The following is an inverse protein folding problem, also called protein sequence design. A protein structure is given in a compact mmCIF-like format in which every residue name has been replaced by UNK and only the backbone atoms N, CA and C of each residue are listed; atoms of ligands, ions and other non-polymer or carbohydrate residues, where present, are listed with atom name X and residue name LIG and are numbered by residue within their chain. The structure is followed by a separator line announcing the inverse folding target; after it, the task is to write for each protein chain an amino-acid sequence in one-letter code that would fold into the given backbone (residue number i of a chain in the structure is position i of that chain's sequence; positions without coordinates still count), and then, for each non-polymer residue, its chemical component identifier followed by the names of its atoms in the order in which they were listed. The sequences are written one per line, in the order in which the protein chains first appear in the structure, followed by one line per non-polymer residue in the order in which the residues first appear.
data_IF_464327108581
#
_entry.id   IF_464327108581
#
_cell.length_a   1.000
_cell.length_b   1.000
_cell.length_c   1.000
_cell.angle_alpha   90.00
_cell.angle_beta   90.00
_cell.angle_gamma   90.00
#
_symmetry.space_group_name_H-M   'P 1'
#
loop_
_entity.id
_entity.type
_entity.pdbx_description
1 polymer ?
#
# COMPACT_ATOMS: atom_id res chain seq x y z
N UNK A 1 -50.07 0.17 -10.91
CA UNK A 1 -48.86 1.57 -10.51
C UNK A 1 -48.00 0.96 -10.31
N UNK A 2 -46.68 0.79 -11.29
CA UNK A 2 -45.52 0.60 -10.45
C UNK A 2 -45.38 2.12 -10.47
N UNK A 3 -44.68 1.92 -8.76
CA UNK A 3 -43.67 2.84 -8.28
C UNK A 3 -42.74 3.00 -9.26
N UNK A 4 -42.71 4.28 -9.59
CA UNK A 4 -41.39 4.86 -10.49
C UNK A 4 -40.30 4.57 -9.14
N UNK A 5 -39.52 4.24 -8.99
CA UNK A 5 -38.30 3.84 -8.23
C UNK A 5 -37.22 5.23 -8.13
N UNK A 6 -37.77 6.10 -7.20
CA UNK A 6 -36.78 7.34 -7.38
C UNK A 6 -35.11 6.73 -7.62
N UNK A 7 -34.51 7.32 -8.60
CA UNK A 7 -33.18 6.66 -8.49
C UNK A 7 -32.14 8.08 -8.84
N UNK A 8 -30.97 8.15 -7.87
CA UNK A 8 -30.33 9.76 -7.75
C UNK A 8 -28.76 9.06 -7.57
N UNK A 9 -28.08 10.22 -8.67
CA UNK A 9 -26.68 9.61 -9.07
C UNK A 9 -25.88 10.53 -7.41
N UNK A 10 -26.59 11.82 -7.15
CA UNK A 10 -26.41 12.70 -6.21
C UNK A 10 -27.15 13.24 -5.40
N UNK A 11 -26.73 14.20 -4.91
CA UNK A 11 -27.79 14.78 -3.97
C UNK A 11 -28.24 14.27 -2.53
N UNK A 12 -27.56 13.49 -1.54
CA UNK A 12 -27.75 13.15 -0.82
C UNK A 12 -27.52 13.59 0.20
N UNK A 13 -28.33 13.92 1.32
CA UNK A 13 -27.91 14.48 2.85
C UNK A 13 -26.80 14.31 3.27
N UNK A 14 -26.19 15.46 3.50
CA UNK A 14 -24.61 15.67 4.19
C UNK A 14 -23.57 14.30 3.14
N UNK A 15 -23.79 14.55 1.81
CA UNK A 15 -22.64 14.17 1.05
C UNK A 15 -21.73 15.07 0.61
N UNK A 16 -20.72 14.54 0.34
CA UNK A 16 -19.38 16.11 -0.11
C UNK A 16 -18.75 15.43 -1.22
N UNK A 17 -18.45 16.11 -2.17
CA UNK A 17 -18.34 15.83 -3.32
C UNK A 17 -17.30 17.26 -4.10
N UNK A 18 -15.82 16.60 -4.23
CA UNK A 18 -15.17 17.92 -4.84
C UNK A 18 -14.60 16.54 -6.83
N UNK A 19 -15.22 17.48 -7.60
CA UNK A 19 -14.50 17.48 -8.91
C UNK A 19 -13.75 18.14 -9.21
N UNK A 20 -12.40 17.41 -9.93
CA UNK A 20 -11.30 18.66 -10.00
C UNK A 20 -11.63 18.95 -11.55
N UNK A 21 -11.79 20.71 -11.33
CA UNK A 21 -11.59 21.49 -13.13
C UNK A 21 -10.82 20.33 -14.07
N UNK A 22 -11.61 20.66 -15.31
CA UNK A 22 -10.83 19.50 -16.56
C UNK A 22 -9.25 20.53 -16.49
N UNK A 23 -9.38 21.63 -16.56
CA UNK A 23 -8.14 22.53 -17.08
C UNK A 23 -6.88 22.06 -15.99
N UNK A 24 -7.59 22.14 -14.84
CA UNK A 24 -6.55 21.25 -13.93
C UNK A 24 -5.73 20.10 -14.60
N UNK A 25 -6.75 18.88 -14.79
CA UNK A 25 -5.96 18.01 -15.15
C UNK A 25 -5.26 18.01 -16.43
N UNK A 26 -5.71 18.70 -17.38
CA UNK A 26 -4.99 18.78 -18.39
C UNK A 26 -3.76 19.72 -18.27
N UNK A 27 -3.54 21.23 -17.55
CA UNK A 27 -2.58 21.76 -17.14
C UNK A 27 -1.51 21.73 -16.89
N UNK A 28 -1.92 20.52 -15.94
CA UNK A 28 -1.29 20.34 -14.50
C UNK A 28 -0.48 18.65 -14.17
N UNK A 29 -2.07 18.66 -14.16
CA UNK A 29 -2.12 16.81 -13.19
C UNK A 29 -1.52 15.62 -14.30
N UNK A 30 -1.68 15.93 -15.32
CA UNK A 30 -1.28 15.26 -16.87
C UNK A 30 0.02 15.50 -16.94
N UNK A 31 0.75 16.61 -16.78
CA UNK A 31 2.21 17.43 -17.07
C UNK A 31 3.41 16.72 -15.96
N UNK A 32 2.70 17.46 -14.86
CA UNK A 32 3.71 17.11 -13.47
C UNK A 32 3.98 15.57 -13.20
N UNK A 33 5.59 15.32 -13.12
CA UNK A 33 5.99 14.13 -13.19
C UNK A 33 5.65 13.55 -11.77
N UNK A 34 4.69 14.31 -11.03
CA UNK A 34 4.33 13.46 -9.67
C UNK A 34 3.38 12.74 -9.98
N UNK A 35 2.43 14.20 -9.76
CA UNK A 35 0.97 13.83 -10.26
C UNK A 35 0.20 12.96 -11.60
N UNK A 36 1.49 12.78 -12.42
CA UNK A 36 1.02 12.13 -14.15
C UNK A 36 0.99 10.62 -13.55
N UNK A 37 1.98 10.25 -12.71
CA UNK A 37 1.91 8.42 -12.58
C UNK A 37 0.51 8.09 -12.17
N UNK A 38 -0.34 8.97 -11.16
CA UNK A 38 -1.54 8.63 -10.68
C UNK A 38 -2.19 10.11 -10.29
N UNK A 39 -3.64 10.06 -10.60
CA UNK A 39 -3.80 11.29 -9.83
C UNK A 39 -5.17 11.64 -9.32
N UNK A 40 -6.20 11.50 -8.67
CA UNK A 40 -7.84 11.55 -8.37
C UNK A 40 -8.20 12.79 -9.03
N UNK A 41 -9.36 12.58 -9.86
CA UNK A 41 -9.92 12.89 -10.34
C UNK A 41 -11.77 14.03 -10.21
N UNK A 42 -12.58 12.63 -9.24
CA UNK A 42 -13.25 13.21 -8.20
C UNK A 42 -13.20 12.59 -7.23
N UNK A 43 -13.46 12.95 -5.95
CA UNK A 43 -13.36 12.48 -4.76
C UNK A 43 -14.81 12.71 -4.08
N UNK A 44 -15.17 11.99 -3.30
CA UNK A 44 -16.69 11.65 -2.27
C UNK A 44 -17.17 11.00 -1.47
N UNK A 45 -18.26 11.76 -0.67
CA UNK A 45 -18.50 10.55 0.45
C UNK A 45 -20.06 11.08 0.37
N UNK A 46 -20.41 9.65 0.64
CA UNK A 46 -22.03 9.84 0.41
C UNK A 46 -22.41 9.24 1.56
N UNK A 47 -22.71 9.46 2.91
CA UNK A 47 -23.93 8.83 3.77
C UNK A 47 -24.79 8.42 3.58
N UNK A 48 -25.32 7.02 4.13
CA UNK A 48 -26.70 6.60 3.76
C UNK A 48 -27.11 6.86 2.25
N UNK A 49 -27.00 6.54 1.67
CA UNK A 49 -27.03 6.85 -0.03
C UNK A 49 -28.31 6.45 -0.26
N UNK A 50 -29.27 6.59 0.01
CA UNK A 50 -30.92 5.88 -0.37
C UNK A 50 -31.17 6.45 -1.73
N UNK A 51 -31.33 5.26 -2.58
CA UNK A 51 -31.99 5.49 -3.69
C UNK A 51 -30.72 5.09 -4.87
N UNK A 52 -29.55 5.77 -4.40
CA UNK A 52 -28.25 5.68 -5.20
C UNK A 52 -28.08 4.65 -5.85
N UNK A 53 -28.12 5.30 -7.48
CA UNK A 53 -27.99 3.91 -8.53
C UNK A 53 -27.10 4.30 -9.81
N UNK A 54 -26.44 4.05 -10.36
CA UNK A 54 -25.82 4.38 -11.34
C UNK A 54 -25.47 3.16 -12.25
N UNK A 55 -25.44 3.49 -13.60
CA UNK A 55 -25.64 2.28 -14.77
C UNK A 55 -24.70 3.12 -16.06
N UNK A 56 -24.00 2.81 -16.12
CA UNK A 56 -22.45 3.09 -16.92
C UNK A 56 -22.55 2.02 -18.33
N UNK A 57 -23.25 1.68 -19.03
CA UNK A 57 -23.39 0.77 -20.13
C UNK A 57 -21.89 0.74 -21.00
N UNK A 58 -21.34 1.81 -20.94
CA UNK A 58 -20.15 2.50 -21.92
C UNK A 58 -18.43 2.42 -20.71
N UNK A 59 -18.72 2.09 -19.74
CA UNK A 59 -17.70 2.21 -18.79
C UNK A 59 -17.74 3.53 -18.59
N UNK A 60 -16.80 4.05 -17.72
CA UNK A 60 -15.91 5.17 -17.26
C UNK A 60 -14.98 5.18 -17.72
N UNK A 61 -14.21 6.78 -17.89
CA UNK A 61 -12.80 6.78 -18.72
C UNK A 61 -12.00 6.91 -17.55
N UNK A 62 -12.55 6.36 -16.42
CA UNK A 62 -11.60 6.79 -15.18
C UNK A 62 -11.64 5.24 -14.50
N UNK A 63 -10.82 4.81 -13.53
CA UNK A 63 -10.88 4.25 -12.46
C UNK A 63 -11.66 4.42 -11.70
N UNK A 64 -12.18 3.72 -11.02
CA UNK A 64 -13.30 4.05 -9.85
C UNK A 64 -12.65 3.01 -8.44
N UNK A 65 -12.77 3.54 -7.47
CA UNK A 65 -12.60 3.15 -5.84
C UNK A 65 -13.63 3.04 -5.12
N UNK A 66 -14.67 3.04 -4.50
CA UNK A 66 -15.50 2.53 -3.56
C UNK A 66 -15.60 1.72 -2.54
N UNK A 67 -15.44 2.49 -1.13
CA UNK A 67 -14.72 1.59 -0.52
C UNK A 67 -16.56 2.11 1.33
N UNK A 68 -17.24 0.93 1.11
CA UNK A 68 -17.97 1.28 1.94
C UNK A 68 -18.31 0.91 3.51
N UNK A 69 -18.17 1.61 3.90
CA UNK A 69 -18.28 1.36 5.51
C UNK A 69 -19.34 1.02 6.53
N UNK A 70 -20.86 1.32 5.98
CA UNK A 70 -21.61 1.00 6.69
C UNK A 70 -22.95 0.92 5.65
N UNK A 71 -23.93 -0.21 5.90
CA UNK A 71 -25.01 -0.51 5.02
C UNK A 71 -24.55 -1.18 3.59
N UNK A 72 -25.65 -1.91 3.09
CA UNK A 72 -24.89 -2.64 2.28
C UNK A 72 -25.52 -1.95 0.75
N UNK A 73 -25.02 -2.75 -0.44
CA UNK A 73 -25.37 -1.81 -1.95
C UNK A 73 -24.90 -3.27 -2.47
N UNK A 74 -25.35 -3.10 -4.06
CA UNK A 74 -24.14 -4.02 -4.91
C UNK A 74 -23.70 -3.68 -6.54
N UNK A 75 -22.83 -4.43 -6.51
CA UNK A 75 -22.05 -3.96 -8.28
C UNK A 75 -22.22 -5.14 -9.27
N UNK A 76 -23.03 -4.80 -10.55
CA UNK A 76 -22.99 -5.79 -11.60
C UNK A 76 -22.00 -5.06 -12.42
N UNK A 77 -21.27 -5.99 -13.22
CA UNK A 77 -20.17 -5.97 -14.39
C UNK A 77 -20.76 -6.79 -15.45
N UNK A 78 -20.52 -7.30 -16.29
CA UNK A 78 -20.67 -8.03 -17.51
C UNK A 78 -20.45 -9.63 -17.02
N UNK A 79 -19.70 -9.72 -16.05
CA UNK A 79 -18.77 -11.08 -15.63
C UNK A 79 -20.01 -11.99 -14.61
N UNK A 80 -20.53 -10.62 -13.42
CA UNK A 80 -21.55 -11.16 -12.24
C UNK A 80 -21.87 -10.01 -11.08
N UNK A 81 -23.01 -10.23 -10.47
CA UNK A 81 -23.46 -9.46 -9.50
C UNK A 81 -23.11 -9.87 -8.22
N UNK A 82 -22.62 -8.76 -7.54
CA UNK A 82 -21.64 -8.89 -6.40
C UNK A 82 -22.40 -7.77 -5.71
N UNK A 83 -22.31 -8.76 -4.08
CA UNK A 83 -23.10 -7.62 -3.17
C UNK A 83 -21.99 -7.07 -2.24
N UNK A 84 -22.21 -5.31 -1.72
CA UNK A 84 -20.95 -5.28 -0.86
C UNK A 84 -21.86 -4.86 0.06
N UNK A 85 -20.69 -5.82 1.31
CA UNK A 85 -20.64 -5.06 2.69
C UNK A 85 -20.01 -4.06 3.36
N UNK A 86 -20.42 -3.81 4.62
CA UNK A 86 -19.43 -2.77 5.17
C UNK A 86 -18.07 -3.60 5.18
N UNK A 87 -16.91 -2.31 5.71
CA UNK A 87 -15.73 -2.80 5.19
C UNK A 87 -15.10 -3.54 4.46
N UNK A 88 -16.27 -3.18 2.71
CA UNK A 88 -15.81 -3.89 1.81
C UNK A 88 -15.16 -2.93 0.77
N UNK A 89 -14.27 -3.28 -0.04
CA UNK A 89 -13.95 -1.98 -1.44
C UNK A 89 -14.19 -2.15 -2.69
N UNK A 90 -14.73 -1.89 -3.59
CA UNK A 90 -15.31 -2.45 -5.03
C UNK A 90 -13.69 -1.52 -5.88
N UNK A 91 -13.45 -2.27 -6.44
CA UNK A 91 -12.42 -1.64 -7.72
C UNK A 91 -13.28 -1.83 -8.84
N UNK A 92 -13.26 -0.69 -9.93
CA UNK A 92 -14.06 -0.89 -11.25
C UNK A 92 -13.05 -0.23 -12.18
N UNK A 93 -12.01 -0.76 -13.02
CA UNK A 93 -11.08 -0.80 -14.11
C UNK A 93 -12.27 0.49 -15.21
N UNK A 94 -10.93 1.65 -15.69
CA UNK A 94 -11.83 2.03 -16.69
C UNK A 94 -12.01 1.63 -17.90
N UNK A 95 -13.19 2.01 -18.60
CA UNK A 95 -13.93 1.62 -19.74
C UNK A 95 -14.65 0.19 -19.28
N UNK A 96 -15.04 -0.32 -18.25
CA UNK A 96 -15.14 -1.49 -17.68
C UNK A 96 -16.67 -1.17 -17.31
N UNK A 97 -18.11 -1.75 -18.45
CA UNK A 97 -19.58 -1.43 -18.29
C UNK A 97 -19.91 -2.18 -16.82
N UNK A 98 -20.32 -1.14 -16.04
CA UNK A 98 -20.93 -1.54 -14.83
C UNK A 98 -22.32 -0.58 -14.41
N UNK A 99 -22.73 -1.60 -13.05
CA UNK A 99 -24.01 -0.45 -12.80
C UNK A 99 -23.59 -1.13 -11.05
N UNK A 100 -24.25 -0.35 -10.58
CA UNK A 100 -24.33 -0.38 -8.72
C UNK A 100 -25.47 0.55 -8.30
N UNK A 101 -26.32 -0.03 -7.39
CA UNK A 101 -26.84 0.97 -6.30
C UNK A 101 -26.68 0.29 -4.67
N UNK A 102 -27.33 1.56 -3.82
CA UNK A 102 -27.82 1.23 -2.61
C UNK A 102 -28.51 0.14 -2.38
N UNK A 103 -28.90 -0.38 -1.22
CA UNK A 103 -29.67 -1.25 -0.98
C UNK A 103 -30.54 -0.42 -0.28
N UNK A 104 -32.44 -0.54 -0.51
CA UNK A 104 -33.10 0.23 -0.09
C UNK A 104 -33.45 0.45 1.46
N UNK A 105 -33.39 -0.88 1.88
CA UNK A 105 -33.62 -0.43 3.53
C UNK A 105 -32.61 -0.50 4.00
N UNK A 106 -31.44 -0.62 4.16
CA UNK A 106 -29.67 -0.39 4.77
C UNK A 106 -29.22 0.32 3.87
N UNK A 107 -28.94 1.60 3.09
CA UNK A 107 -28.24 1.82 2.26
C UNK A 107 -26.98 2.70 2.76
N UNK A 108 -25.98 1.81 1.91
CA UNK A 108 -24.41 2.21 2.05
C UNK A 108 -24.05 3.15 2.61
N UNK A 109 -23.23 3.80 3.28
CA UNK A 109 -22.22 4.69 3.47
C UNK A 109 -20.72 4.96 2.69
N UNK A 110 -20.20 5.40 2.08
CA UNK A 110 -19.62 5.04 1.12
C UNK A 110 -18.33 6.38 0.60
N UNK A 111 -17.05 6.12 0.83
CA UNK A 111 -15.92 6.91 0.17
C UNK A 111 -15.75 6.75 -0.90
N UNK A 112 -15.65 7.17 -2.00
CA UNK A 112 -15.30 7.21 -2.92
C UNK A 112 -14.28 7.77 -3.99
N UNK A 113 -13.34 7.18 -5.35
CA UNK A 113 -12.78 8.05 -5.96
C UNK A 113 -12.43 7.84 -7.08
N UNK A 114 -12.71 8.35 -8.07
CA UNK A 114 -12.21 8.23 -9.68
C UNK A 114 -10.74 8.66 -9.76
N UNK A 115 -10.03 8.31 -10.39
CA UNK A 115 -8.47 8.89 -10.84
C UNK A 115 -7.86 8.03 -12.26
N UNK A 116 -7.39 8.43 -12.48
CA UNK A 116 -6.24 8.34 -13.63
C UNK A 116 -4.96 7.94 -13.31
N UNK A 117 -4.35 8.22 -14.15
CA UNK A 117 -2.68 8.00 -14.62
C UNK A 117 -2.19 6.98 -15.10
N UNK A 118 -0.67 7.06 -15.52
CA UNK A 118 0.50 6.13 -15.83
C UNK A 118 0.10 5.12 -15.03
N UNK A 119 0.35 4.81 -14.02
CA UNK A 119 0.21 3.58 -13.37
C UNK A 119 -0.74 3.43 -12.87
N UNK A 120 -2.23 4.13 -13.23
CA UNK A 120 -3.83 3.72 -12.41
C UNK A 120 -4.06 2.24 -12.64
N UNK A 121 -3.75 1.53 -13.93
CA UNK A 121 -4.20 0.43 -14.87
C UNK A 121 -3.26 -0.44 -13.85
N UNK A 122 -1.97 -0.29 -13.73
CA UNK A 122 -0.72 -1.39 -13.26
C UNK A 122 -1.08 -1.66 -11.40
N UNK A 123 -1.65 -0.59 -11.20
CA UNK A 123 -2.48 -0.89 -9.44
C UNK A 123 -3.36 -1.22 -9.34
N UNK A 124 -4.58 -1.13 -10.42
CA UNK A 124 -5.36 -2.02 -10.64
C UNK A 124 -5.66 -3.44 -10.29
N UNK A 125 -4.53 -3.67 -11.20
CA UNK A 125 -4.41 -5.02 -11.48
C UNK A 125 -3.33 -5.99 -9.96
N UNK A 126 -2.31 -4.73 -9.47
CA UNK A 126 -1.90 -5.46 -8.08
C UNK A 126 -3.27 -5.76 -7.08
N UNK A 127 -4.15 -4.63 -6.85
CA UNK A 127 -5.31 -4.61 -5.91
C UNK A 127 -5.94 -5.90 -6.68
N UNK A 128 -6.82 -6.04 -7.97
CA UNK A 128 -7.84 -7.78 -8.33
C UNK A 128 -6.52 -8.71 -7.82
N UNK A 129 -5.05 -8.98 -8.24
CA UNK A 129 -4.73 -10.19 -8.15
C UNK A 129 -4.39 -10.32 -6.60
N UNK A 130 -3.81 -8.92 -5.80
CA UNK A 130 -4.17 -9.76 -4.50
C UNK A 130 -5.72 -9.63 -3.48
N UNK A 131 -6.89 -9.63 -4.25
CA UNK A 131 -7.78 -9.91 -3.60
C UNK A 131 -8.68 -10.59 -4.29
N UNK A 132 -8.80 -11.98 -3.71
CA UNK A 132 -9.38 -13.41 -3.86
C UNK A 132 -10.44 -13.29 -5.02
N UNK A 133 -11.13 -12.47 -4.84
CA UNK A 133 -12.48 -12.35 -5.51
C UNK A 133 -13.33 -11.05 -5.38
N UNK A 134 -12.47 -9.93 -5.85
CA UNK A 134 -13.63 -8.69 -6.30
C UNK A 134 -14.05 -7.98 -4.97
N UNK A 135 -13.71 -8.93 -3.76
CA UNK A 135 -14.40 -8.06 -2.22
C UNK A 135 -13.45 -8.46 -1.44
N UNK A 136 -11.94 -7.83 -1.18
CA UNK A 136 -10.92 -7.77 -0.37
C UNK A 136 -12.10 -6.85 1.06
N UNK A 137 -12.20 -8.29 2.41
CA UNK A 137 -12.92 -7.55 3.16
C UNK A 137 -11.48 -7.11 3.85
N UNK A 138 -11.87 -5.62 4.34
CA UNK A 138 -10.64 -5.00 5.18
C UNK A 138 -11.46 -4.94 6.32
N UNK A 139 -10.38 -5.01 7.27
CA UNK A 139 -10.73 -4.65 8.71
C UNK A 139 -10.86 -2.66 8.73
N UNK A 140 -12.10 -2.42 9.40
CA UNK A 140 -12.78 -1.31 9.78
C UNK A 140 -11.13 -0.23 10.08
N UNK A 141 -11.15 0.51 9.64
CA UNK A 141 -8.94 1.41 10.31
C UNK A 141 -9.53 2.92 10.24
N UNK A 142 -9.99 3.61 11.23
CA UNK A 142 -9.91 5.08 10.63
C UNK A 142 -8.99 5.59 10.68
N UNK A 143 -7.70 5.15 10.49
CA UNK A 143 -6.32 5.86 9.58
C UNK A 143 -6.81 6.26 8.31
N UNK A 144 -7.73 4.79 7.61
CA UNK A 144 -8.24 4.97 5.95
C UNK A 144 -8.87 5.98 6.23
N UNK A 145 -9.79 6.17 6.42
CA UNK A 145 -10.67 7.77 6.88
C UNK A 145 -10.06 8.76 6.93
N UNK A 146 -9.42 8.60 8.14
CA UNK A 146 -8.74 9.87 7.97
C UNK A 146 -7.54 10.58 6.33
N UNK A 147 -6.75 9.82 5.87
CA UNK A 147 -6.35 9.78 5.06
C UNK A 147 -7.45 10.27 3.50
N UNK A 148 -8.22 9.81 3.55
CA UNK A 148 -9.85 10.45 2.69
C UNK A 148 -10.04 12.19 3.24
N UNK A 149 -10.18 12.25 4.49
CA UNK A 149 -10.95 13.50 5.23
C UNK A 149 -9.69 14.36 5.08
N UNK A 150 -8.19 14.23 5.14
CA UNK A 150 -7.10 14.82 4.76
C UNK A 150 -6.86 15.62 3.30
N UNK A 151 -7.04 13.99 2.64
CA UNK A 151 -6.83 14.67 0.84
C UNK A 151 -8.47 15.34 0.48
N UNK A 152 -9.39 15.38 1.27
CA UNK A 152 -10.95 16.20 1.00
C UNK A 152 -10.28 17.80 0.99
N UNK A 153 -10.16 17.59 2.57
CA UNK A 153 -9.88 19.35 3.14
C UNK A 153 -9.02 19.86 2.45
N UNK A 154 -7.65 19.28 1.70
CA UNK A 154 -6.41 19.60 1.08
C UNK A 154 -7.18 20.40 -0.29
N UNK A 155 -8.33 19.69 -0.80
CA UNK A 155 -8.50 19.94 -2.13
C UNK A 155 -9.56 21.08 -1.90
N UNK A 156 -10.29 21.20 -0.74
CA UNK A 156 -11.60 22.02 -0.64
C UNK A 156 -10.83 23.59 -0.40
N UNK A 157 -9.29 23.96 0.13
CA UNK A 157 -8.51 24.65 0.00
C UNK A 157 -7.92 25.38 -1.60
N UNK A 158 -7.70 24.94 -2.58
CA UNK A 158 -8.03 24.88 -3.56
C UNK A 158 -6.70 23.69 -4.28
N UNK A 159 -6.43 24.33 -5.72
CA UNK A 159 -5.84 23.76 -6.63
C UNK A 159 -4.32 23.92 -6.73
N UNK A 160 -3.67 24.87 -5.39
CA UNK A 160 -2.28 24.71 -5.97
C UNK A 160 -1.51 23.68 -6.08
N UNK A 161 0.00 23.57 -7.07
CA UNK A 161 0.72 22.33 -7.58
C UNK A 161 0.87 21.95 -6.48
N UNK A 162 1.36 22.21 -4.75
CA UNK A 162 1.52 21.87 -3.77
C UNK A 162 0.54 21.28 -2.66
N UNK A 163 -0.67 21.83 -3.00
CA UNK A 163 -1.80 20.95 -3.07
C UNK A 163 -1.72 19.95 -3.30
N UNK A 164 -1.73 19.94 -4.94
CA UNK A 164 -2.14 18.89 -5.91
C UNK A 164 -0.83 17.35 -5.71
N UNK A 165 -0.04 18.49 -5.46
CA UNK A 165 1.19 16.72 -5.45
C UNK A 165 1.27 16.07 -4.13
N UNK A 166 0.72 16.88 -3.16
CA UNK A 166 0.64 16.70 -1.49
C UNK A 166 -0.63 15.57 -1.61
N UNK A 167 -1.52 15.92 -1.91
CA UNK A 167 -3.10 14.88 -2.03
C UNK A 167 -2.91 13.81 -3.06
N UNK A 168 -2.01 13.99 -3.88
CA UNK A 168 -1.85 12.81 -4.75
C UNK A 168 -0.40 12.13 -4.20
N UNK A 169 0.00 12.47 -3.29
CA UNK A 169 0.98 11.27 -2.58
C UNK A 169 0.55 10.85 -1.15
N UNK A 170 -0.46 11.55 -0.69
CA UNK A 170 -1.48 10.91 0.42
C UNK A 170 -2.32 9.62 -0.04
N UNK A 171 -2.84 10.14 -1.37
CA UNK A 171 -3.67 8.89 -2.21
C UNK A 171 -2.51 7.41 -2.79
N UNK A 172 -1.76 7.72 -2.75
CA UNK A 172 -0.85 6.59 -2.95
C UNK A 172 -0.85 6.01 -1.74
N UNK A 173 -0.54 6.33 -0.35
CA UNK A 173 -1.10 5.86 0.36
C UNK A 173 -1.84 5.14 0.80
N UNK A 174 -2.77 5.98 0.52
CA UNK A 174 -4.57 5.72 0.98
C UNK A 174 -4.92 4.10 -0.10
N UNK A 175 -4.36 4.12 -1.61
CA UNK A 175 -4.21 2.73 -2.34
C UNK A 175 -3.26 1.47 -1.57
N UNK A 176 -2.31 2.06 -0.78
CA UNK A 176 -1.61 1.05 0.02
C UNK A 176 -2.25 0.53 1.07
N UNK A 177 -3.20 1.29 1.50
CA UNK A 177 -4.06 0.48 2.59
C UNK A 177 -4.80 -0.39 2.43
N UNK A 178 -5.34 -0.29 0.82
CA UNK A 178 -5.94 -1.50 0.25
C UNK A 178 -4.99 -2.56 -0.22
N UNK A 179 -3.87 -2.55 -0.63
CA UNK A 179 -3.19 -3.25 -1.27
C UNK A 179 -2.45 -4.40 0.05
N UNK A 180 -1.69 -3.58 0.85
CA UNK A 180 -0.89 -3.79 2.19
C UNK A 180 -2.06 -3.91 3.47
N UNK A 181 -2.84 -4.28 3.46
CA UNK A 181 -3.56 -4.19 4.48
C UNK A 181 -2.94 -4.55 6.32
N UNK A 182 -2.53 -5.64 5.99
CA UNK A 182 -1.54 -6.09 7.28
C UNK A 182 -0.29 -5.13 7.91
N UNK A 183 -0.12 -4.70 6.60
CA UNK A 183 1.38 -3.90 7.47
C UNK A 183 0.68 -2.68 7.54
N UNK A 184 -0.70 -2.01 7.02
CA UNK A 184 -1.28 -0.97 7.47
C UNK A 184 -1.72 -1.11 8.64
N UNK A 185 -2.50 -2.34 8.73
CA UNK A 185 -3.21 -2.24 10.22
C UNK A 185 -2.02 -2.92 11.35
N UNK A 186 -1.07 -2.82 11.12
CA UNK A 186 0.46 -3.40 12.08
C UNK A 186 0.62 -2.19 13.20
N UNK A 187 0.35 -1.08 13.14
CA UNK A 187 0.68 -0.39 14.05
C UNK A 187 -0.50 -0.01 15.36
N UNK A 188 -1.19 -1.09 15.12
CA UNK A 188 -2.68 -1.26 16.02
C UNK A 188 -3.30 -2.41 16.51
N UNK A 189 -2.90 -3.45 15.71
CA UNK A 189 -3.49 -4.76 16.16
C UNK A 189 -2.21 -5.94 15.94
N UNK A 190 -1.53 -6.76 17.05
CA UNK A 190 -1.05 -7.92 16.93
C UNK A 190 -2.15 -8.73 16.38
N UNK A 191 -2.61 -9.12 15.56
CA UNK A 191 -3.35 -10.21 14.53
C UNK A 191 -1.94 -11.04 13.73
N UNK A 192 -1.85 -12.46 14.26
CA UNK A 192 -1.15 -13.02 13.55
C UNK A 192 0.30 -12.65 12.41
N UNK A 193 0.59 -12.31 13.33
CA UNK A 193 2.59 -11.92 12.97
C UNK A 193 3.07 -13.09 11.98
N UNK A 194 3.05 -12.54 10.68
CA UNK A 194 3.68 -13.73 9.44
C UNK A 194 4.81 -14.19 10.25
N UNK A 195 4.92 -15.63 9.94
CA UNK A 195 6.04 -16.37 10.37
C UNK A 195 7.49 -15.92 9.89
N UNK A 196 7.31 -15.54 8.63
CA UNK A 196 8.33 -14.92 8.27
C UNK A 196 9.13 -13.25 8.50
N UNK A 197 7.52 -12.63 9.27
CA UNK A 197 8.07 -11.36 9.87
C UNK A 197 8.84 -11.61 11.04
N UNK A 198 8.41 -12.87 12.18
CA UNK A 198 8.64 -13.05 13.32
C UNK A 198 10.09 -13.19 12.80
N UNK A 199 10.23 -14.38 12.20
CA UNK A 199 11.92 -14.83 11.65
C UNK A 199 12.33 -13.44 11.48
N UNK A 200 12.24 -12.55 10.67
CA UNK A 200 13.04 -11.45 10.24
C UNK A 200 13.44 -10.34 11.62
N UNK A 201 12.43 -10.14 12.60
CA UNK A 201 12.22 -9.83 13.99
C UNK A 201 13.59 -10.56 14.80
N UNK A 202 13.34 -12.00 14.64
CA UNK A 202 14.75 -12.80 15.04
C UNK A 202 15.49 -12.37 14.71
N UNK A 203 16.02 -12.72 13.29
CA UNK A 203 17.24 -12.01 13.19
C UNK A 203 18.08 -10.82 13.39
N UNK A 204 16.93 -9.87 13.47
CA UNK A 204 17.69 -8.30 14.12
C UNK A 204 17.68 -8.60 15.43
N UNK A 205 17.24 -9.06 16.44
CA UNK A 205 17.25 -9.49 18.02
C UNK A 205 18.85 -10.22 17.97
N UNK A 206 19.00 -11.31 17.01
CA UNK A 206 20.11 -11.99 17.06
C UNK A 206 21.23 -11.39 15.99
N UNK A 207 21.27 -10.14 15.34
CA UNK A 207 22.02 -9.69 14.65
C UNK A 207 23.81 -9.72 14.99
N UNK A 208 24.11 -10.13 16.12
CA UNK A 208 25.36 -9.99 16.81
C UNK A 208 26.09 -11.42 17.18
N UNK A 209 25.32 -12.42 16.54
CA UNK A 209 25.49 -14.03 16.91
C UNK A 209 25.67 -14.89 15.22
N UNK A 210 25.91 -15.89 15.15
CA UNK A 210 25.75 -16.73 13.92
C UNK A 210 24.69 -17.74 14.46
N UNK A 211 23.92 -17.75 13.44
CA UNK A 211 22.39 -18.20 13.26
C UNK A 211 22.36 -18.64 11.91
N UNK A 212 22.04 -20.13 12.57
CA UNK A 212 21.71 -21.37 11.14
C UNK A 212 20.87 -21.25 10.26
N UNK A 213 20.52 -21.80 9.01
CA UNK A 213 19.38 -21.67 8.27
C UNK A 213 18.37 -23.19 8.68
N UNK A 214 18.75 -24.08 9.93
CA UNK A 214 18.07 -25.02 10.51
C UNK A 214 17.90 -24.29 12.08
N UNK A 215 18.01 -23.50 12.54
CA UNK A 215 17.71 -22.82 13.65
C UNK A 215 16.47 -21.98 13.20
N UNK A 216 16.33 -20.73 12.02
CA UNK A 216 15.34 -20.25 11.53
C UNK A 216 13.97 -20.60 11.05
N UNK A 217 14.73 -22.39 10.64
CA UNK A 217 13.75 -23.14 9.98
C UNK A 217 12.78 -23.87 11.23
N UNK A 218 13.22 -23.99 11.63
CA UNK A 218 12.78 -24.63 13.28
C UNK A 218 11.69 -23.29 14.15
N UNK A 219 12.57 -22.26 14.05
CA UNK A 219 11.52 -21.07 14.72
C UNK A 219 10.52 -20.94 13.97
N UNK A 220 10.64 -20.81 12.32
CA UNK A 220 9.28 -20.86 12.04
C UNK A 220 8.20 -22.16 11.91
N UNK A 221 8.84 -23.06 12.60
CA UNK A 221 8.06 -24.51 12.79
C UNK A 221 8.19 -24.95 10.71
N UNK A 222 8.68 -24.92 9.94
CA UNK A 222 8.79 -25.30 8.95
C UNK A 222 9.99 -25.86 8.82
N UNK A 223 9.96 -27.17 7.86
CA UNK A 223 11.14 -27.54 7.12
C UNK A 223 12.31 -26.95 6.21
N UNK A 224 14.00 -26.89 6.58
CA UNK A 224 14.33 -26.16 5.76
C UNK A 224 13.66 -26.03 4.19
N UNK A 225 13.55 -26.48 3.72
CA UNK A 225 13.42 -26.52 2.07
C UNK A 225 11.98 -26.00 1.84
N UNK A 226 11.18 -25.84 2.46
CA UNK A 226 10.01 -25.19 2.78
C UNK A 226 10.48 -23.85 3.14
N UNK A 227 10.54 -23.59 4.54
CA UNK A 227 10.85 -22.33 5.14
C UNK A 227 11.88 -21.37 4.10
N UNK A 228 12.55 -22.33 3.27
CA UNK A 228 13.79 -21.27 2.30
C UNK A 228 12.72 -20.65 1.20
N UNK A 229 11.78 -21.59 0.62
CA UNK A 229 11.40 -21.44 -0.50
C UNK A 229 10.34 -20.48 -0.10
N UNK A 230 9.24 -20.30 0.90
CA UNK A 230 8.49 -19.15 1.59
C UNK A 230 9.36 -17.63 1.83
N UNK A 231 10.10 -17.90 2.87
CA UNK A 231 11.01 -16.87 2.89
C UNK A 231 11.59 -15.84 1.74
N UNK A 232 11.79 -17.19 0.84
CA UNK A 232 12.58 -16.36 -0.47
C UNK A 232 11.39 -16.38 -1.84
N UNK A 233 10.01 -16.33 -1.88
CA UNK A 233 9.04 -16.00 -2.29
C UNK A 233 8.49 -14.24 -1.67
N UNK A 234 8.67 -14.17 -0.66
CA UNK A 234 8.28 -12.79 0.43
C UNK A 234 9.18 -11.93 0.45
N UNK A 235 10.46 -12.58 0.50
CA UNK A 235 11.57 -11.10 0.66
C UNK A 235 12.25 -11.11 -0.67
N UNK A 236 12.31 -12.25 -1.52
CA UNK A 236 13.18 -11.91 -2.78
C UNK A 236 14.51 -12.29 -2.49
N UNK A 237 14.79 -13.06 -1.43
CA UNK A 237 16.30 -13.55 -0.67
C UNK A 237 16.14 -14.38 -0.35
N UNK A 238 17.30 -15.49 0.00
CA UNK A 238 17.09 -16.47 0.73
C UNK A 238 17.24 -15.67 2.14
N UNK A 239 17.34 -16.85 3.25
CA UNK A 239 17.48 -16.47 4.72
C UNK A 239 18.72 -15.92 5.32
N UNK A 240 20.01 -16.75 4.94
CA UNK A 240 20.73 -16.41 5.16
C UNK A 240 21.41 -15.17 4.52
N UNK A 241 21.18 -14.77 3.07
CA UNK A 241 21.62 -13.46 2.27
C UNK A 241 20.45 -12.59 2.94
N UNK A 242 19.81 -12.54 3.07
CA UNK A 242 19.07 -12.01 4.19
C UNK A 242 19.52 -11.44 5.21
N UNK A 243 19.96 -12.23 6.24
CA UNK A 243 20.14 -11.66 7.75
C UNK A 243 22.06 -11.28 7.34
N UNK A 244 22.70 -11.96 5.74
CA UNK A 244 24.06 -11.19 5.70
C UNK A 244 23.57 -9.76 5.55
N UNK A 245 22.57 -9.34 4.62
CA UNK A 245 21.82 -7.71 4.40
C UNK A 245 21.69 -7.32 5.44
N UNK A 246 21.03 -7.51 6.39
CA UNK A 246 20.96 -7.12 7.86
C UNK A 246 21.83 -6.59 8.69
N UNK A 247 23.12 -7.54 8.36
CA UNK A 247 24.25 -7.37 9.06
C UNK A 247 25.13 -5.94 8.54
N UNK A 248 25.57 -6.50 7.05
CA UNK A 248 26.03 -5.37 6.72
C UNK A 248 25.32 -3.84 6.55
N UNK A 249 24.06 -3.39 6.34
CA UNK A 249 23.19 -2.37 7.02
C UNK A 249 23.64 -2.01 8.21
N UNK A 250 23.77 -2.87 9.70
CA UNK A 250 24.06 -2.61 10.99
C UNK A 250 25.94 -2.14 10.91
N UNK A 251 26.17 -2.77 9.88
CA UNK A 251 27.86 -2.54 9.78
C UNK A 251 28.50 -1.16 9.52
N UNK A 252 27.07 -0.71 8.37
CA UNK A 252 27.20 1.10 7.88
C UNK A 252 26.85 1.27 8.95
N UNK A 253 26.30 1.51 10.20
CA UNK A 253 25.82 2.31 11.26
C UNK A 253 27.16 2.41 12.16
N UNK A 254 27.85 1.02 12.45
CA UNK A 254 28.78 1.28 13.15
C UNK A 254 29.78 1.87 12.69
N UNK A 255 30.46 1.92 11.20
CA UNK A 255 31.68 1.94 10.41
C UNK A 255 31.33 3.91 10.50
N UNK A 256 30.36 4.77 10.71
CA UNK A 256 29.96 5.62 10.70
C UNK A 256 29.71 6.96 11.64
N UNK A 257 28.86 6.40 12.34
CA UNK A 257 28.77 6.87 13.84
C UNK A 257 29.36 6.04 15.39
N UNK A 258 30.46 4.99 15.06
CA UNK A 258 31.71 4.39 15.88
C UNK A 258 32.74 4.92 15.61
N UNK A 259 33.85 4.74 16.37
CA UNK A 259 35.11 4.58 16.25
C UNK A 259 35.33 3.51 15.80
N UNK A 260 34.78 2.27 16.08
CA UNK A 260 34.90 0.78 15.60
C UNK A 260 36.13 0.88 14.45
N UNK A 261 37.27 -0.10 14.54
CA UNK A 261 38.04 -0.34 13.26
C UNK A 261 36.40 -1.60 12.42
N UNK A 262 36.98 -1.92 11.52
CA UNK A 262 36.41 -2.80 10.57
C UNK A 262 36.67 -4.23 11.07
N UNK A 263 37.32 -4.69 11.88
CA UNK A 263 37.64 -5.69 12.69
C UNK A 263 36.67 -6.06 13.75
N UNK A 264 36.74 -4.52 14.61
CA UNK A 264 35.29 -4.42 15.59
C UNK A 264 34.21 -4.74 15.15
N UNK A 265 33.95 -4.22 14.19
CA UNK A 265 32.88 -4.06 13.64
C UNK A 265 32.22 -5.32 13.16
N UNK A 266 33.26 -5.80 12.66
CA UNK A 266 32.90 -7.52 11.82
C UNK A 266 32.95 -8.53 13.12
N UNK A 267 33.26 -8.60 14.12
CA UNK A 267 33.14 -9.34 15.60
C UNK A 267 32.23 -8.52 16.13
N UNK A 268 31.86 -7.57 16.07
CA UNK A 268 30.65 -7.47 17.22
C UNK A 268 29.41 -7.97 16.11
N UNK A 269 29.47 -8.17 14.86
CA UNK A 269 28.01 -8.75 13.82
C UNK A 269 28.31 -10.39 14.14
N UNK A 270 29.14 -11.11 15.06
CA UNK A 270 29.34 -12.58 14.89
C UNK A 270 30.03 -12.96 13.37
N UNK A 271 30.90 -11.83 13.05
CA UNK A 271 31.86 -11.95 11.89
C UNK A 271 32.86 -12.52 11.97
N UNK A 272 33.76 -13.27 12.58
CA UNK A 272 35.14 -13.42 13.02
C UNK A 272 36.46 -12.97 11.73
N UNK A 273 36.04 -13.72 11.40
CA UNK A 273 36.85 -13.68 9.53
C UNK A 273 37.25 -12.03 8.79
N UNK A 274 37.56 -10.98 9.42
CA UNK A 274 37.67 -9.67 8.94
C UNK A 274 37.42 -9.85 7.72
N UNK A 275 38.07 -10.75 6.51
CA UNK A 275 38.48 -10.80 5.37
C UNK A 275 37.12 -11.20 4.59
N UNK A 276 36.39 -12.12 4.92
CA UNK A 276 34.93 -12.21 4.79
C UNK A 276 34.31 -11.33 4.62
N UNK A 277 33.94 -10.46 6.33
CA UNK A 277 33.35 -9.43 6.45
C UNK A 277 33.17 -8.74 4.83
N UNK A 278 35.09 -8.15 4.71
CA UNK A 278 35.09 -7.36 3.73
C UNK A 278 34.47 -7.69 2.44
N UNK A 279 34.86 -8.84 2.15
CA UNK A 279 34.33 -9.28 1.03
C UNK A 279 32.94 -8.78 0.40
N UNK A 280 32.36 -9.42 1.86
CA UNK A 280 30.56 -9.72 1.83
C UNK A 280 30.16 -8.22 1.80
N UNK A 281 30.73 -7.06 2.74
CA UNK A 281 30.46 -5.33 2.51
C UNK A 281 30.57 -5.24 1.28
N UNK A 282 31.64 -5.74 0.51
CA UNK A 282 32.10 -5.10 -0.74
C UNK A 282 31.22 -5.22 -2.03
N UNK A 283 30.72 -6.66 -1.71
CA UNK A 283 29.37 -7.21 -2.57
C UNK A 283 28.52 -6.39 -2.50
N UNK A 284 27.83 -6.14 -1.72
CA UNK A 284 26.74 -5.15 -1.23
C UNK A 284 26.55 -3.95 -1.28
N UNK A 285 27.96 -3.42 -0.80
CA UNK A 285 27.70 -1.83 -1.03
C UNK A 285 28.62 -1.08 -2.18
N UNK A 286 29.52 -2.25 -2.99
CA UNK A 286 30.02 -1.88 -4.34
C UNK A 286 31.30 -1.00 -3.62
N UNK A 287 31.84 -0.88 -2.19
CA UNK A 287 32.76 0.03 -1.86
C UNK A 287 33.43 -0.77 -0.60
N UNK A 288 34.60 -0.93 -0.44
CA UNK A 288 35.35 -1.33 0.72
C UNK A 288 34.83 -0.49 1.85
N UNK A 289 34.65 -1.22 3.65
CA UNK A 289 34.36 -0.69 4.13
C UNK A 289 35.55 0.52 4.98
N UNK A 290 36.51 0.44 4.24
CA UNK A 290 37.51 1.54 4.48
C UNK A 290 36.77 3.17 3.85
N UNK A 291 36.74 2.50 2.70
CA UNK A 291 36.11 3.21 1.80
C UNK A 291 35.00 4.01 1.69
N UNK A 292 33.89 3.18 2.33
CA UNK A 292 32.77 3.58 2.30
C UNK A 292 32.79 5.10 3.86
N UNK A 293 33.73 4.45 4.84
CA UNK A 293 33.76 5.30 5.70
C UNK A 293 34.23 6.14 5.49
N UNK A 294 35.41 6.40 4.88
CA UNK A 294 36.48 7.71 4.33
C UNK A 294 35.35 8.49 3.19
N UNK A 295 34.45 7.66 2.21
CA UNK A 295 33.24 8.54 1.57
C UNK A 295 32.36 9.25 2.11
N UNK A 296 32.20 8.81 3.59
CA UNK A 296 31.10 9.79 4.28
C UNK A 296 31.39 10.48 5.42
N UNK A 297 32.82 10.66 5.95
CA UNK A 297 33.22 11.07 6.59
C UNK A 297 33.38 12.88 6.22
N UNK A 298 34.03 12.76 4.91
CA UNK A 298 34.48 13.88 4.30
C UNK A 298 33.07 14.46 3.52
N UNK A 299 31.87 14.15 3.90
CA UNK A 299 31.08 15.10 3.70
C UNK A 299 30.56 16.08 4.79
N UNK A 300 31.14 16.82 5.40
CA UNK A 300 30.97 17.40 6.33
C UNK A 300 31.78 18.79 5.88
#
# INVERSE_FOLDING_TARGET
MQKTKHRKRQGFDGQRLIVLPKKIMTDFLTLDPVTKQIFITDIGYYPRAKFHYVDRPGGSSQHIIIYNVEGSGWIETSKKRVAVAPSQFIVIPAGTPHKYAANEDDPWTIYWFHFKGELAAYIIELIQQNAKNYKPDLSYNENRIKLFEEMYANLEKGYSSDNLRYVNMIFYHFLSSLLYEDKFNSTENKKETDVIELTVELMQKKIHTVVSLQELAAFAGLSVSHFSAVFRERTGYSPIEYFNHLKIQKACQYLLFTGMTVKEAAVSLGIEDQYYFSRMFSKLMGLSPVEYRKRNKTGK
#
